data_IF_019026979751
#
_entry.id   IF_019026979751
#
_cell.length_a   1.000
_cell.length_b   1.000
_cell.length_c   1.000
_cell.angle_alpha   90.00
_cell.angle_beta   90.00
_cell.angle_gamma   90.00
#
_symmetry.space_group_name_H-M   'P 1'
#
loop_
_entity.id
_entity.type
_entity.pdbx_description
1 polymer ?
#
# COMPACT_ATOMS: atom_id res chain seq x y z
N UNK A 1 -10.14 -7.42 19.02
CA UNK A 1 -8.50 -6.68 18.14
C UNK A 1 -9.02 -5.32 17.27
N UNK A 2 -8.51 -4.69 17.80
CA UNK A 2 -8.98 -3.42 16.40
C UNK A 2 -8.39 -3.51 15.28
N UNK A 3 -9.28 -4.13 14.19
CA UNK A 3 -8.15 -3.82 13.10
C UNK A 3 -7.67 -2.77 12.50
N UNK A 4 -6.37 -3.38 12.07
CA UNK A 4 -5.56 -2.26 11.77
C UNK A 4 -5.98 -0.94 10.34
N UNK A 5 -6.47 -0.04 10.28
CA UNK A 5 -6.71 0.83 9.06
C UNK A 5 -5.81 0.81 8.13
N UNK A 6 -6.61 0.52 6.93
CA UNK A 6 -5.81 0.30 5.49
C UNK A 6 -6.08 1.27 4.71
N UNK A 7 -4.80 1.96 4.14
CA UNK A 7 -4.89 3.06 3.60
C UNK A 7 -4.82 3.13 1.77
N UNK A 8 -5.17 3.08 0.98
CA UNK A 8 -4.66 3.41 -0.39
C UNK A 8 -4.08 4.36 -1.40
N UNK A 9 -2.70 3.98 -1.36
CA UNK A 9 -2.07 4.72 -2.46
C UNK A 9 -2.45 4.32 -4.24
N UNK A 10 -2.90 5.81 -4.27
CA UNK A 10 -3.17 5.46 -5.54
C UNK A 10 -3.32 6.72 -7.22
N UNK A 11 -2.93 6.07 -7.85
CA UNK A 11 -2.73 7.12 -9.06
C UNK A 11 -2.37 6.34 -9.91
N UNK A 12 -2.20 7.02 -11.24
CA UNK A 12 -1.61 6.32 -12.56
C UNK A 12 -0.16 5.66 -12.70
N UNK A 13 0.17 4.91 -13.26
CA UNK A 13 1.92 4.25 -13.45
C UNK A 13 2.53 5.97 -13.37
N UNK A 14 3.69 5.48 -12.76
CA UNK A 14 4.92 6.55 -12.81
C UNK A 14 4.25 8.11 -12.36
N UNK A 15 2.80 8.02 -11.25
CA UNK A 15 2.80 9.36 -11.00
C UNK A 15 3.44 9.63 -9.36
N UNK A 16 4.68 8.59 -9.35
CA UNK A 16 5.25 8.50 -7.79
C UNK A 16 4.68 8.03 -6.54
N UNK A 17 3.91 6.87 -7.10
CA UNK A 17 3.24 6.17 -5.75
C UNK A 17 4.36 5.38 -4.56
N UNK A 18 4.89 4.56 -5.59
CA UNK A 18 6.13 3.90 -4.80
C UNK A 18 7.24 4.99 -4.00
N UNK A 19 7.58 5.91 -4.95
CA UNK A 19 8.69 7.17 -4.09
C UNK A 19 7.72 7.24 -3.00
N UNK A 20 6.23 7.91 -3.16
CA UNK A 20 5.66 8.33 -1.64
C UNK A 20 5.62 7.33 -0.37
N UNK A 21 5.46 6.14 -0.74
CA UNK A 21 5.37 4.98 -0.13
C UNK A 21 6.68 5.23 0.75
N UNK A 22 8.06 4.91 0.25
CA UNK A 22 9.25 4.93 0.30
C UNK A 22 9.38 6.27 1.57
N UNK A 23 9.07 7.03 1.15
CA UNK A 23 9.00 8.21 1.99
C UNK A 23 8.35 8.26 3.32
N UNK A 24 7.00 7.92 2.95
CA UNK A 24 5.46 7.85 4.43
C UNK A 24 6.35 6.97 5.29
N UNK A 25 6.70 5.36 4.56
CA UNK A 25 6.93 4.18 5.67
C UNK A 25 7.86 4.56 6.61
N UNK A 26 9.36 5.33 5.85
CA UNK A 26 9.95 5.41 6.99
C UNK A 26 9.38 6.57 8.23
N UNK A 27 8.72 7.46 7.37
CA UNK A 27 8.30 8.85 9.02
C UNK A 27 6.77 8.14 9.84
N UNK A 28 6.60 7.35 9.35
CA UNK A 28 5.46 6.18 9.82
C UNK A 28 6.13 5.63 11.07
N UNK A 29 7.37 4.69 10.68
CA UNK A 29 8.16 4.04 11.43
C UNK A 29 8.69 4.89 12.62
N UNK A 30 9.24 6.02 12.19
CA UNK A 30 10.06 6.87 13.22
C UNK A 30 8.78 7.66 14.17
N UNK A 31 8.03 7.62 13.76
CA UNK A 31 6.93 8.10 15.17
C UNK A 31 6.62 6.46 15.86
N UNK A 32 7.13 5.48 15.58
CA UNK A 32 6.83 4.45 16.69
C UNK A 32 6.19 3.33 16.29
N UNK A 33 5.27 3.48 15.20
CA UNK A 33 4.32 2.79 14.66
C UNK A 33 4.82 0.96 14.00
N UNK A 34 4.27 0.45 13.80
CA UNK A 34 4.41 -0.90 12.70
C UNK A 34 3.44 -1.05 12.05
N UNK A 35 4.04 -0.74 10.69
CA UNK A 35 3.70 -0.45 9.77
C UNK A 35 3.83 -1.66 8.59
N UNK A 36 2.78 -1.77 7.98
CA UNK A 36 2.43 -3.38 6.56
C UNK A 36 2.48 -2.25 5.10
N UNK A 37 2.88 -3.14 4.38
CA UNK A 37 2.56 -2.63 3.07
C UNK A 37 1.99 -3.79 2.29
N UNK A 38 0.76 -3.56 1.22
CA UNK A 38 0.45 -4.97 0.52
C UNK A 38 0.12 -3.89 -1.19
N UNK A 39 0.95 -4.37 -2.13
CA UNK A 39 1.33 -3.81 -3.33
C UNK A 39 0.30 -4.85 -4.04
N UNK A 40 -0.53 -4.15 -5.09
CA UNK A 40 -1.38 -5.18 -6.40
C UNK A 40 -0.81 -4.97 -7.53
N UNK A 41 0.12 -5.86 -7.92
CA UNK A 41 0.43 -5.98 -9.49
C UNK A 41 -0.87 -6.95 -10.68
N UNK A 42 -1.29 -5.71 -10.99
CA UNK A 42 -2.31 -6.45 -12.32
C UNK A 42 -1.72 -7.38 -12.98
N UNK A 43 -0.51 -7.14 -13.56
CA UNK A 43 0.33 -8.36 -14.11
C UNK A 43 0.64 -9.18 -13.31
N UNK A 44 0.34 -10.58 -13.24
CA UNK A 44 1.14 -11.80 -12.95
C UNK A 44 2.96 -11.80 -12.05
N UNK A 45 3.39 -11.81 -11.35
CA UNK A 45 4.63 -11.31 -10.66
C UNK A 45 5.57 -12.77 -10.18
N UNK A 46 6.57 -12.46 -10.26
CA UNK A 46 7.93 -13.30 -9.53
C UNK A 46 8.32 -12.55 -8.43
N UNK A 47 8.48 -13.34 -7.27
CA UNK A 47 9.20 -12.67 -6.20
C UNK A 47 10.43 -13.52 -6.15
N UNK A 48 10.43 -14.43 -6.11
CA UNK A 48 11.82 -15.18 -6.30
C UNK A 48 12.70 -15.72 -7.40
N UNK A 49 13.85 -16.10 -7.51
CA UNK A 49 14.80 -16.10 -7.94
C UNK A 49 14.94 -17.30 -8.93
N UNK A 50 14.29 -17.42 -10.10
CA UNK A 50 14.21 -18.30 -10.97
C UNK A 50 15.53 -19.35 -11.17
N UNK A 51 15.39 -20.44 -10.86
CA UNK A 51 16.20 -21.91 -10.95
C UNK A 51 16.99 -22.03 -9.43
N UNK A 52 16.52 -21.33 -8.44
CA UNK A 52 16.41 -21.42 -7.05
C UNK A 52 15.71 -22.60 -6.51
N UNK A 53 15.95 -23.21 -5.25
CA UNK A 53 15.25 -24.15 -4.74
C UNK A 53 13.96 -23.92 -4.49
N UNK A 54 13.76 -22.68 -3.73
CA UNK A 54 12.34 -22.05 -3.54
C UNK A 54 11.46 -21.95 -4.60
N UNK A 55 12.02 -21.43 -5.86
CA UNK A 55 11.47 -21.23 -7.05
C UNK A 55 11.54 -22.71 -7.65
N UNK A 56 11.77 -23.35 -7.82
CA UNK A 56 11.61 -25.14 -8.42
C UNK A 56 10.57 -25.75 -7.48
N UNK A 57 10.43 -25.85 -5.95
CA UNK A 57 9.78 -26.01 -5.32
C UNK A 57 8.00 -25.65 -5.90
N UNK A 58 8.33 -24.20 -5.55
CA UNK A 58 7.38 -23.75 -6.67
C UNK A 58 6.24 -23.78 -8.24
N UNK A 59 7.54 -23.88 -8.74
CA UNK A 59 7.13 -24.54 -10.15
C UNK A 59 6.78 -26.33 -10.00
N UNK A 60 7.35 -27.42 -9.33
CA UNK A 60 6.50 -28.48 -9.03
C UNK A 60 5.07 -28.81 -8.58
N UNK A 61 4.60 -27.37 -8.30
CA UNK A 61 3.07 -27.18 -8.45
C UNK A 61 2.20 -27.73 -6.79
N UNK A 62 3.44 -27.28 -5.42
CA UNK A 62 3.05 -26.94 -4.39
C UNK A 62 2.12 -26.19 -4.28
N UNK A 63 1.23 -26.43 -3.19
CA UNK A 63 0.08 -25.13 -2.39
C UNK A 63 1.01 -24.08 -1.87
N UNK A 64 2.10 -24.33 -1.40
CA UNK A 64 2.62 -23.12 -0.68
C UNK A 64 4.01 -23.63 -0.67
N UNK A 65 5.00 -22.31 -0.67
CA UNK A 65 6.51 -22.37 -0.31
C UNK A 65 6.53 -21.93 0.66
N UNK A 66 7.23 -22.08 1.55
CA UNK A 66 7.96 -21.22 2.90
C UNK A 66 9.24 -21.26 2.93
N UNK A 67 10.31 -19.50 2.83
CA UNK A 67 11.44 -19.97 3.20
C UNK A 67 12.22 -19.51 4.53
N UNK A 68 12.06 -19.21 5.35
CA UNK A 68 12.61 -18.77 6.79
C UNK A 68 14.39 -19.18 7.12
N UNK A 69 14.38 -18.21 8.03
CA UNK A 69 15.72 -17.45 8.60
C UNK A 69 15.63 -17.08 9.71
N UNK A 70 16.56 -16.85 10.62
CA UNK A 70 16.26 -16.01 11.91
C UNK A 70 15.93 -14.51 11.63
N UNK A 71 15.78 -13.85 10.59
CA UNK A 71 15.83 -12.59 10.54
C UNK A 71 14.22 -12.29 9.37
N UNK A 72 13.69 -12.99 8.42
CA UNK A 72 13.04 -13.13 7.51
C UNK A 72 12.37 -14.83 7.54
N UNK A 73 11.20 -14.20 6.84
CA UNK A 73 9.86 -15.31 6.37
C UNK A 73 9.19 -14.60 5.19
N UNK A 74 9.43 -15.51 3.92
CA UNK A 74 8.77 -15.29 2.78
C UNK A 74 8.29 -16.30 2.80
N UNK A 75 7.13 -16.47 2.56
CA UNK A 75 5.67 -16.73 2.08
C UNK A 75 5.13 -16.99 0.49
N UNK A 76 5.09 -17.88 -0.39
CA UNK A 76 4.66 -17.90 -1.45
C UNK A 76 3.23 -19.01 -1.51
N UNK A 77 1.95 -18.54 -2.17
CA UNK A 77 1.30 -19.15 -2.25
C UNK A 77 0.46 -19.28 -3.35
N UNK A 78 0.10 -20.95 -4.13
CA UNK A 78 -0.69 -20.77 -5.05
C UNK A 78 -2.13 -20.51 -4.66
N UNK A 79 -2.92 -19.93 -5.56
CA UNK A 79 -3.70 -19.24 -5.12
C UNK A 79 -4.91 -19.61 -6.22
N UNK A 80 -6.31 -20.48 -6.15
CA UNK A 80 -7.45 -20.61 -7.22
C UNK A 80 -8.10 -19.54 -7.46
N UNK A 81 -8.33 -18.66 -6.65
CA UNK A 81 -8.80 -17.62 -6.42
C UNK A 81 -8.39 -16.15 -6.06
N UNK A 82 -8.08 -14.89 -6.48
CA UNK A 82 -7.74 -13.70 -6.10
C UNK A 82 -8.13 -13.52 -4.61
N UNK A 83 -7.53 -13.53 -3.34
CA UNK A 83 -7.78 -13.25 -1.95
C UNK A 83 -8.34 -11.17 -2.08
N UNK A 84 -9.32 -11.16 -1.38
CA UNK A 84 -9.45 -9.45 -0.98
C UNK A 84 -8.57 -9.01 -0.22
N UNK A 85 -8.37 -7.79 -0.70
CA UNK A 85 -7.57 -6.90 0.31
C UNK A 85 -8.05 -6.89 2.00
N UNK A 86 -9.35 -7.08 2.17
CA UNK A 86 -9.19 -7.85 3.91
C UNK A 86 -9.13 -8.86 4.00
N UNK A 87 -8.65 -10.06 3.43
CA UNK A 87 -8.82 -11.04 3.47
C UNK A 87 -7.12 -11.39 3.76
N UNK A 88 -6.31 -10.87 2.60
CA UNK A 88 -5.34 -10.52 2.76
C UNK A 88 -4.45 -9.69 4.44
N UNK A 89 -4.99 -8.49 4.64
CA UNK A 89 -4.95 -8.54 5.92
C UNK A 89 -5.48 -8.88 7.24
N UNK A 90 -5.61 -9.76 7.02
CA UNK A 90 -6.67 -10.90 8.45
C UNK A 90 -5.30 -12.08 8.43
N UNK A 91 -4.98 -12.72 7.53
CA UNK A 91 -4.11 -13.93 7.12
C UNK A 91 -2.89 -13.80 7.65
N UNK A 92 -2.52 -12.45 7.04
CA UNK A 92 -0.88 -12.19 6.80
C UNK A 92 -0.42 -11.28 7.32
N UNK A 93 -1.15 -10.23 8.02
CA UNK A 93 -0.66 -9.06 8.26
C UNK A 93 -0.96 -8.98 9.65
N UNK A 94 -0.53 -9.92 10.72
CA UNK A 94 -0.88 -9.41 12.33
C UNK A 94 0.41 -8.46 13.00
N UNK A 95 0.16 -7.73 14.00
CA UNK A 95 0.65 -7.04 14.84
C UNK A 95 1.04 -5.84 13.71
N UNK A 96 0.26 -4.88 13.84
CA UNK A 96 0.52 -4.05 12.64
C UNK A 96 -0.33 -3.14 13.32
N UNK A 97 0.04 -1.44 12.97
CA UNK A 97 -0.93 -0.57 13.72
C UNK A 97 -1.41 0.40 12.73
N UNK A 98 -0.66 -0.12 11.37
CA UNK A 98 -1.33 0.47 9.99
C UNK A 98 -1.19 -0.16 8.63
N UNK A 99 -1.86 -0.25 7.72
CA UNK A 99 -1.56 -0.51 6.56
C UNK A 99 -1.62 0.46 5.34
N UNK A 100 -0.51 0.05 4.42
CA UNK A 100 -0.24 1.33 3.12
C UNK A 100 -0.58 0.46 2.13
N UNK A 101 -1.28 0.51 1.50
CA UNK A 101 -1.09 -0.45 0.22
C UNK A 101 -1.17 0.39 -0.90
N UNK A 102 -0.34 -0.34 -2.47
CA UNK A 102 0.15 0.36 -3.79
C UNK A 102 -0.76 0.03 -4.28
N UNK A 103 -2.14 0.68 -5.06
CA UNK A 103 -3.01 0.12 -5.91
C UNK A 103 -3.95 0.08 -5.19
N UNK A 104 -4.86 -1.26 -5.66
CA UNK A 104 -6.47 -1.54 -5.29
C UNK A 104 -7.11 -0.30 -5.23
N UNK A 105 -7.43 0.06 -6.55
CA UNK A 105 -7.81 1.84 -6.58
C UNK A 105 -9.52 1.31 -6.48
N UNK A 106 -10.38 -0.19 -6.63
CA UNK A 106 -11.27 -0.45 -6.94
C UNK A 106 -12.51 -0.42 -5.53
N UNK A 107 -10.93 -1.04 -4.31
CA UNK A 107 -11.68 -1.52 -3.44
C UNK A 107 -12.08 -0.65 -2.75
N UNK A 108 -12.96 -0.53 -1.74
CA UNK A 108 -13.73 0.51 -0.63
C UNK A 108 -12.98 0.87 0.35
N UNK A 109 -11.86 1.19 0.34
CA UNK A 109 -10.86 1.80 1.57
C UNK A 109 -10.95 3.12 1.18
N UNK A 110 -10.50 3.58 2.24
CA UNK A 110 -10.04 5.04 2.17
C UNK A 110 -8.41 5.50 1.30
N UNK A 111 -8.35 6.52 0.31
CA UNK A 111 -7.83 6.50 -0.45
C UNK A 111 -6.75 8.17 -0.81
N UNK A 112 -5.39 8.15 -0.85
CA UNK A 112 -4.28 9.02 -1.17
C UNK A 112 -4.39 8.83 -2.53
N UNK A 113 -4.24 10.05 -3.15
CA UNK A 113 -4.03 10.11 -4.31
C UNK A 113 -2.74 10.96 -5.05
N UNK A 114 -1.98 9.60 -5.49
CA UNK A 114 -0.75 10.78 -6.19
C UNK A 114 -1.22 11.27 -6.99
N UNK A 115 -0.96 12.53 -7.93
CA UNK A 115 -1.21 12.92 -8.92
C UNK A 115 -0.06 13.84 -9.46
N UNK A 116 -0.03 13.85 -10.90
CA UNK A 116 0.69 14.62 -11.61
C UNK A 116 0.31 15.03 -12.95
N UNK A 117 0.40 16.17 -13.75
CA UNK A 117 -0.33 16.62 -14.72
C UNK A 117 0.22 15.59 -15.76
N UNK A 118 1.54 15.70 -15.92
CA UNK A 118 2.39 14.58 -16.52
C UNK A 118 2.06 13.24 -17.30
N UNK A 119 1.32 12.66 -16.01
CA UNK A 119 0.77 11.45 -15.90
C UNK A 119 -0.66 10.91 -16.83
N UNK A 120 -1.11 12.10 -16.51
CA UNK A 120 -2.77 12.44 -16.35
C UNK A 120 -3.21 13.44 -16.41
N UNK A 121 -4.40 13.70 -17.19
CA UNK A 121 -4.99 15.37 -17.03
C UNK A 121 -5.53 15.50 -15.65
N UNK A 122 -6.43 14.40 -15.06
CA UNK A 122 -6.89 14.81 -13.80
C UNK A 122 -7.07 13.94 -12.89
N UNK A 123 -7.19 14.24 -11.94
CA UNK A 123 -7.47 13.35 -10.65
C UNK A 123 -8.41 12.26 -10.77
N UNK A 124 -8.19 10.63 -10.67
CA UNK A 124 -8.31 9.64 -10.56
C UNK A 124 -9.82 9.50 -9.75
N UNK A 125 -10.03 10.07 -8.90
CA UNK A 125 -10.89 9.57 -7.62
C UNK A 125 -11.51 10.93 -7.18
N UNK A 126 -11.52 11.68 -7.70
CA UNK A 126 -12.24 13.29 -7.66
C UNK A 126 -13.85 12.81 -7.27
N UNK A 127 -14.37 11.79 -8.14
CA UNK A 127 -16.04 11.22 -8.20
C UNK A 127 -16.12 10.33 -7.32
N UNK A 128 -14.98 9.71 -6.73
CA UNK A 128 -15.21 8.92 -5.44
C UNK A 128 -15.09 9.57 -3.81
N UNK A 129 -14.05 10.58 -3.99
CA UNK A 129 -13.90 11.76 -3.07
C UNK A 129 -12.68 10.74 -2.12
N UNK A 130 -11.26 11.19 -2.72
CA UNK A 130 -10.28 10.68 -2.34
C UNK A 130 -9.99 11.46 -0.64
N UNK A 131 -8.99 10.94 -0.06
CA UNK A 131 -8.89 11.41 1.86
C UNK A 131 -8.16 12.46 1.42
N UNK A 132 -7.19 12.65 0.44
CA UNK A 132 -6.22 13.55 0.24
C UNK A 132 -5.44 13.58 -1.32
N UNK A 133 -5.26 14.49 -2.02
CA UNK A 133 -4.49 15.04 -3.06
C UNK A 133 -2.68 14.75 -2.54
N UNK A 134 -2.06 14.19 -3.11
CA UNK A 134 -0.54 14.54 -3.39
C UNK A 134 -0.06 15.21 -4.81
N UNK A 135 -0.07 16.01 -4.58
CA UNK A 135 0.94 16.80 -6.05
C UNK A 135 1.65 18.27 -5.81
N UNK A 136 2.62 18.34 -6.64
CA UNK A 136 3.30 19.80 -6.21
C UNK A 136 2.26 20.60 -7.62
N UNK A 137 1.22 20.03 -8.68
CA UNK A 137 0.58 20.93 -9.29
C UNK A 137 -0.47 22.08 -8.66
N UNK A 138 -0.43 22.53 -9.40
CA UNK A 138 -2.44 23.58 -8.72
C UNK A 138 -3.13 22.92 -9.70
N UNK A 139 -4.29 22.56 -8.41
CA UNK A 139 -5.63 21.82 -8.51
C UNK A 139 -6.49 22.69 -7.42
N UNK A 140 -7.39 22.86 -8.22
CA UNK A 140 -9.11 23.34 -8.03
C UNK A 140 -9.56 21.83 -7.34
N UNK A 141 -9.92 21.34 -6.22
CA UNK A 141 -10.26 20.41 -5.34
C UNK A 141 -10.20 20.61 -3.93
N UNK A 142 -11.32 20.12 -3.53
CA UNK A 142 -12.29 20.30 -2.38
C UNK A 142 -11.36 19.81 -1.16
N UNK A 143 -10.61 18.70 -1.33
CA UNK A 143 -9.83 17.85 -1.39
C UNK A 143 -8.63 18.25 -0.18
N UNK A 144 -7.63 17.96 1.07
CA UNK A 144 -6.58 18.27 1.31
C UNK A 144 -5.40 17.87 0.51
N UNK A 145 -5.00 18.43 -0.45
CA UNK A 145 -3.71 18.65 -1.17
C UNK A 145 -2.51 18.75 0.09
N UNK A 146 -1.50 18.01 -0.62
CA UNK A 146 0.08 17.93 -0.21
C UNK A 146 1.02 18.38 -0.95
N UNK A 147 2.39 18.67 -1.15
CA UNK A 147 3.31 18.41 -1.85
C UNK A 147 4.13 17.05 -1.69
N UNK A 148 4.80 16.56 -2.98
CA UNK A 148 5.34 15.76 -2.74
C UNK A 148 6.82 15.18 -1.38
N UNK A 149 7.15 16.76 -1.35
CA UNK A 149 7.97 16.45 0.22
C UNK A 149 7.41 16.77 1.43
N UNK A 150 6.00 16.97 1.81
CA UNK A 150 5.12 17.55 2.97
C UNK A 150 4.96 16.27 3.39
N UNK A 151 5.79 15.77 3.77
CA UNK A 151 5.60 13.94 4.34
C UNK A 151 4.97 13.84 5.87
N UNK A 152 5.51 14.79 6.95
CA UNK A 152 5.85 14.80 8.31
C UNK A 152 3.98 15.64 8.23
N UNK A 153 3.69 16.47 6.77
CA UNK A 153 2.29 16.81 7.37
C UNK A 153 1.07 15.99 6.85
N UNK A 154 1.53 15.40 5.74
CA UNK A 154 0.88 13.57 5.43
C UNK A 154 0.48 12.92 6.40
N UNK A 155 1.61 12.54 7.04
CA UNK A 155 1.26 11.81 8.54
C UNK A 155 0.65 12.17 9.18
N UNK A 156 0.84 13.35 9.76
CA UNK A 156 -0.08 13.93 10.94
C UNK A 156 -1.45 13.99 10.52
N UNK A 157 -1.97 14.57 9.25
CA UNK A 157 -3.62 14.09 8.68
C UNK A 157 -3.88 12.25 8.85
N UNK A 158 -2.95 11.98 8.20
CA UNK A 158 -2.90 10.05 8.14
C UNK A 158 -3.29 9.98 9.96
N UNK A 159 -2.57 10.23 10.95
CA UNK A 159 -2.67 9.76 12.04
C UNK A 159 -3.88 10.60 12.44
N UNK A 160 -4.32 11.49 12.93
CA UNK A 160 -5.44 12.25 13.55
C UNK A 160 -6.80 11.71 12.70
N UNK A 161 -6.86 10.94 11.42
CA UNK A 161 -7.78 10.50 11.23
C UNK A 161 -7.94 8.81 11.82
N UNK A 162 -6.83 8.31 11.70
CA UNK A 162 -6.89 6.91 11.83
C UNK A 162 -5.93 6.43 12.55
N UNK A 163 -5.44 7.28 13.43
CA UNK A 163 -4.68 6.36 15.00
C UNK A 163 -4.88 7.31 16.22
N UNK A 164 -5.09 8.10 15.49
CA UNK A 164 -5.14 9.09 17.07
C UNK A 164 -7.01 8.79 17.88
N UNK A 165 -7.65 8.62 17.04
CA UNK A 165 -9.09 8.59 17.12
C UNK A 165 -9.66 7.16 18.00
N UNK A 166 -8.77 6.44 18.15
CA UNK A 166 -8.70 4.80 19.28
C UNK A 166 -8.51 5.03 20.31
N UNK A 167 -8.53 5.93 21.17
CA UNK A 167 -8.17 6.31 22.79
C UNK A 167 -9.05 7.20 23.35
#
# INVERSE_FOLDING_TARGET
MNKSPIISIVGKSNSGKTTLIEKLVPEIKRRGYRVATIKHDVHDFDVDVPGKDSWKHAQAGVDSVIVASAKKLAVIKRLEKELSLDEIAERYLNNVDIIITEGFKKENKPKIEVFRKEAHAMPLCLDTGPLAIVSDDELDVEVPRFGLEEIKKLVDFIESKFIINDI
#
